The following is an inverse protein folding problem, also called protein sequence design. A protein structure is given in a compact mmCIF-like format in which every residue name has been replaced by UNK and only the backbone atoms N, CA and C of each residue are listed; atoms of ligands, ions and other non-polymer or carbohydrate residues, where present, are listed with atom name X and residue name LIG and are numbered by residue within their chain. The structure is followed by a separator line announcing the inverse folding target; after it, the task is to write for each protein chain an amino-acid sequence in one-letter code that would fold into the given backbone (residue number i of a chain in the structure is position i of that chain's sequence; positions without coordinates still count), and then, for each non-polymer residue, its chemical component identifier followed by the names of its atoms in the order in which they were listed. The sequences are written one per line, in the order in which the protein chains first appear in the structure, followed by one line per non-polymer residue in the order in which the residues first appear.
data_IF_085181687271
#
_entry.id   IF_085181687271
#
_cell.length_a   1.000
_cell.length_b   1.000
_cell.length_c   1.000
_cell.angle_alpha   90.00
_cell.angle_beta   90.00
_cell.angle_gamma   90.00
#
_symmetry.space_group_name_H-M   'P 1'
#
loop_
_entity.id
_entity.type
_entity.pdbx_description
1 polymer ?
#
# COMPACT_ATOMS: atom_id res chain seq x y z
N UNK A 1 -11.13 7.90 11.04
CA UNK A 1 -10.89 8.74 9.98
C UNK A 1 -10.01 8.18 9.01
N UNK A 2 -8.67 8.11 9.25
CA UNK A 2 -8.05 7.63 8.30
C UNK A 2 -7.63 6.31 7.64
N UNK A 3 -8.33 5.53 8.00
CA UNK A 3 -8.19 4.18 8.18
C UNK A 3 -9.67 3.56 6.99
N UNK A 4 -10.68 4.12 7.05
CA UNK A 4 -11.92 4.52 5.73
C UNK A 4 -11.60 4.61 4.40
N UNK A 5 -10.28 5.74 4.73
CA UNK A 5 -9.59 6.24 3.21
C UNK A 5 -8.39 5.47 2.44
N UNK A 6 -7.98 5.11 3.61
CA UNK A 6 -6.92 3.89 2.98
C UNK A 6 -7.48 2.64 2.55
N UNK A 7 -8.67 2.07 3.37
CA UNK A 7 -9.74 0.78 2.81
C UNK A 7 -10.14 1.44 1.16
N UNK A 8 -10.57 2.29 1.48
CA UNK A 8 -11.41 2.71 -0.21
C UNK A 8 -10.65 3.32 -1.21
N UNK A 9 -9.63 3.61 -0.56
CA UNK A 9 -8.53 3.26 -1.93
C UNK A 9 -7.62 2.43 -2.47
N UNK A 10 -7.53 1.67 -1.64
CA UNK A 10 -7.00 -0.11 -1.99
C UNK A 10 -7.88 -0.48 -2.18
N UNK A 11 -9.58 -0.41 -2.29
CA UNK A 11 -10.51 -0.96 -3.44
C UNK A 11 -10.43 -0.67 -4.52
N UNK A 12 -10.14 0.62 -4.43
CA UNK A 12 -10.31 1.55 -5.94
C UNK A 12 -8.65 0.61 -6.35
N UNK A 13 -7.81 0.57 -5.96
CA UNK A 13 -6.70 0.16 -6.86
C UNK A 13 -7.40 -1.34 -7.03
N UNK A 14 -7.82 -1.98 -6.54
CA UNK A 14 -8.32 -3.21 -6.66
C UNK A 14 -9.19 -3.21 -7.99
N UNK A 15 -10.35 -2.57 -8.25
CA UNK A 15 -11.28 -2.24 -9.29
C UNK A 15 -10.77 -1.86 -10.43
N UNK A 16 -9.40 -1.37 -10.24
CA UNK A 16 -8.58 -0.23 -11.15
C UNK A 16 -7.86 -1.73 -12.14
N UNK A 17 -7.66 -2.58 -11.46
CA UNK A 17 -6.76 -3.70 -12.18
C UNK A 17 -5.73 -3.79 -11.50
N UNK A 18 -5.24 -3.44 -10.06
CA UNK A 18 -4.10 -3.80 -9.26
C UNK A 18 -3.68 -5.23 -9.13
N UNK A 19 -4.87 -6.23 -9.30
CA UNK A 19 -4.57 -7.46 -8.97
C UNK A 19 -3.95 -8.21 -9.97
N UNK A 20 -4.47 -8.06 -11.39
CA UNK A 20 -4.14 -8.53 -12.60
C UNK A 20 -2.82 -7.78 -12.98
N UNK A 21 -2.58 -5.84 -12.76
CA UNK A 21 -0.92 -5.95 -12.93
C UNK A 21 0.10 -6.62 -11.87
N UNK A 22 -0.46 -6.90 -10.84
CA UNK A 22 0.85 -8.13 -9.93
C UNK A 22 0.96 -9.16 -10.55
N UNK A 23 -0.14 -10.16 -10.96
CA UNK A 23 -0.10 -11.23 -11.55
C UNK A 23 0.55 -11.27 -13.04
N UNK A 24 0.46 -10.23 -14.16
CA UNK A 24 1.04 -10.15 -14.77
C UNK A 24 2.36 -9.96 -14.59
N UNK A 25 3.17 -9.75 -13.56
CA UNK A 25 4.47 -9.69 -13.12
C UNK A 25 4.73 -10.63 -12.12
N UNK A 26 4.01 -11.70 -12.06
CA UNK A 26 3.84 -12.72 -11.10
C UNK A 26 5.37 -14.20 -11.59
N UNK A 27 5.70 -13.58 -12.75
CA UNK A 27 6.76 -15.04 -13.45
C UNK A 27 8.27 -14.20 -13.43
N UNK A 28 8.22 -12.52 -12.89
CA UNK A 28 9.61 -11.69 -13.08
C UNK A 28 9.56 -11.34 -11.42
N UNK A 29 8.38 -11.96 -10.52
CA UNK A 29 8.67 -11.27 -9.13
C UNK A 29 10.00 -11.86 -8.35
N UNK A 30 10.73 -10.72 -7.91
CA UNK A 30 11.63 -11.04 -7.00
C UNK A 30 11.47 -10.34 -5.14
N UNK A 31 11.25 -11.25 -4.64
CA UNK A 31 11.09 -10.58 -3.11
C UNK A 31 12.40 -9.32 -3.02
N UNK A 32 13.17 -9.65 -3.35
CA UNK A 32 14.45 -8.94 -2.99
C UNK A 32 14.59 -7.55 -3.36
N UNK A 33 13.77 -7.55 -4.66
CA UNK A 33 13.68 -6.09 -5.41
C UNK A 33 13.13 -5.12 -4.86
N UNK A 34 13.73 -4.01 -4.86
CA UNK A 34 13.27 -2.68 -4.53
C UNK A 34 11.69 -2.24 -4.94
N UNK A 35 11.25 -2.28 -6.02
CA UNK A 35 10.12 -2.26 -6.60
C UNK A 35 9.06 -3.69 -6.13
N UNK A 36 9.34 -4.70 -6.07
CA UNK A 36 8.70 -5.86 -5.44
C UNK A 36 7.92 -5.88 -3.51
N UNK A 37 9.11 -4.60 -3.22
CA UNK A 37 8.94 -4.56 -1.73
C UNK A 37 7.98 -3.35 -1.56
N UNK A 38 7.39 -2.69 -2.64
CA UNK A 38 6.06 -1.68 -2.81
C UNK A 38 5.03 -2.18 -2.14
N UNK A 39 4.05 -1.32 -0.56
CA UNK A 39 3.43 -1.61 -0.11
C UNK A 39 2.29 -2.28 -1.10
N UNK A 40 1.74 -3.12 -1.23
CA UNK A 40 0.25 -3.73 -2.04
C UNK A 40 1.25 -5.03 -2.34
N UNK A 41 2.14 -4.95 -3.12
CA UNK A 41 2.95 -5.52 -4.14
C UNK A 41 3.10 -6.79 -3.53
N UNK A 42 3.31 -7.22 -2.05
CA UNK A 42 3.83 -8.34 -1.31
C UNK A 42 2.67 -9.17 -1.48
N UNK A 43 1.68 -8.25 -0.76
CA UNK A 43 0.25 -9.23 -0.14
C UNK A 43 -0.54 -9.52 -1.30
N UNK A 44 -0.59 -9.04 -2.50
CA UNK A 44 -1.68 -9.22 -3.68
C UNK A 44 -0.44 -10.74 -4.24
N UNK A 45 0.61 -10.47 -4.31
CA UNK A 45 1.72 -11.35 -4.99
C UNK A 45 1.18 -12.78 -4.03
N UNK A 46 1.27 -12.57 -3.00
CA UNK A 46 0.64 -13.88 -1.53
C UNK A 46 -0.44 -14.28 -2.63
N UNK A 47 -1.26 -13.61 -2.41
CA UNK A 47 -2.59 -14.02 -3.19
C UNK A 47 -2.45 -14.66 -4.39
N UNK A 48 -2.19 -13.77 -5.18
CA UNK A 48 -1.93 -14.27 -6.48
C UNK A 48 -1.21 -15.71 -6.59
N UNK A 49 -0.48 -16.47 -5.61
CA UNK A 49 -0.06 -17.69 -5.53
C UNK A 49 -0.69 -18.55 -4.80
N UNK A 50 -1.57 -18.15 -4.22
CA UNK A 50 -2.78 -18.99 -3.34
C UNK A 50 -2.28 -19.02 -2.37
N UNK A 51 -1.11 -18.57 -1.35
CA UNK A 51 -0.44 -18.69 -0.13
C UNK A 51 -1.86 -17.97 0.78
N UNK A 52 -2.89 -16.75 0.62
CA UNK A 52 -3.37 -16.10 1.57
C UNK A 52 -4.82 -15.59 0.32
N UNK A 53 -5.85 -16.15 1.42
CA UNK A 53 -7.11 -15.19 0.32
C UNK A 53 -6.78 -13.42 0.13
N UNK A 54 -7.61 -13.50 -0.93
CA UNK A 54 -7.35 -11.81 -1.03
C UNK A 54 -8.50 -10.75 -0.19
N UNK A 55 -9.14 -11.37 1.06
CA UNK A 55 -9.16 -10.74 1.97
C UNK A 55 -8.63 -10.53 2.74
N UNK A 56 -7.51 -11.20 3.02
CA UNK A 56 -6.22 -10.96 4.39
C UNK A 56 -5.23 -10.47 3.37
N UNK A 57 -4.88 -10.21 2.50
CA UNK A 57 -3.86 -9.66 1.49
C UNK A 57 -4.36 -8.13 1.59
N UNK A 58 -5.52 -8.15 1.34
CA UNK A 58 -6.94 -6.42 1.72
C UNK A 58 -6.08 -6.15 2.86
N UNK A 59 -6.45 -6.98 3.60
CA UNK A 59 -6.40 -5.97 5.51
C UNK A 59 -4.65 -5.91 5.96
N UNK A 60 -3.79 -7.00 5.20
CA UNK A 60 -2.44 -6.96 5.52
C UNK A 60 -2.04 -5.18 5.04
N UNK A 61 -2.21 -5.15 3.67
CA UNK A 61 -1.86 -4.06 2.82
C UNK A 61 -2.37 -2.53 3.40
N UNK A 62 -3.64 -2.81 3.97
CA UNK A 62 -4.29 -1.73 4.97
C UNK A 62 -3.45 -1.57 5.96
N UNK A 63 -3.26 -2.27 6.28
CA UNK A 63 -2.36 -1.97 7.81
C UNK A 63 -0.80 -1.55 7.37
N UNK A 64 -0.14 -2.66 6.53
CA UNK A 64 1.09 -1.52 5.99
C UNK A 64 0.87 -0.09 5.64
N UNK A 65 -0.01 -0.22 5.13
CA UNK A 65 -0.27 1.52 3.84
C UNK A 65 -0.03 2.47 5.57
N UNK A 66 -1.62 2.23 6.66
CA UNK A 66 -1.52 2.89 7.65
C UNK A 66 -0.37 3.02 8.64
N UNK A 67 0.46 2.29 8.36
CA UNK A 67 1.61 1.81 9.55
C UNK A 67 3.16 2.93 8.74
N UNK A 68 2.80 3.27 7.64
CA UNK A 68 3.50 3.78 6.76
C UNK A 68 2.97 5.09 6.72
N UNK A 69 2.23 5.48 6.52
CA UNK A 69 1.53 6.83 6.86
C UNK A 69 1.86 7.21 8.26
N UNK A 70 1.85 6.60 9.33
CA UNK A 70 2.25 7.12 10.60
C UNK A 70 3.71 7.17 10.39
N UNK A 71 4.94 6.27 10.00
CA UNK A 71 5.83 6.97 10.07
C UNK A 71 6.62 8.29 9.09
N UNK A 72 5.75 8.31 7.95
CA UNK A 72 5.39 9.70 7.12
C UNK A 72 5.11 10.70 8.19
N UNK A 73 3.80 10.79 8.92
CA UNK A 73 3.64 11.73 9.96
C UNK A 73 4.71 12.43 10.74
N UNK A 74 5.26 11.24 11.38
CA UNK A 74 6.65 10.82 12.17
C UNK A 74 7.79 11.83 11.86
N UNK A 75 8.00 11.49 10.70
CA UNK A 75 9.37 11.72 9.78
C UNK A 75 9.10 13.83 9.66
N UNK A 76 7.84 14.07 9.40
CA UNK A 76 7.33 15.57 8.97
C UNK A 76 7.51 15.68 9.87
N UNK A 77 6.75 15.65 11.09
CA UNK A 77 7.10 16.47 12.28
C UNK A 77 8.53 16.70 12.75
N UNK A 78 8.83 16.10 12.59
CA UNK A 78 10.52 15.98 13.00
C UNK A 78 11.18 16.68 12.25
N UNK A 79 11.00 16.67 10.83
CA UNK A 79 12.27 17.61 9.63
C UNK A 79 11.37 18.85 9.36
N UNK A 80 10.29 18.67 9.32
CA UNK A 80 9.84 19.88 8.54
C UNK A 80 8.92 21.23 9.66
N UNK A 81 9.47 21.01 10.88
CA UNK A 81 8.69 22.10 11.70
C UNK A 81 8.47 23.32 11.08
N UNK A 82 9.28 23.76 10.16
CA UNK A 82 9.78 25.33 9.34
C UNK A 82 8.45 25.41 8.25
N UNK A 83 8.03 24.09 7.95
CA UNK A 83 7.06 24.45 6.45
C UNK A 83 5.65 25.33 6.95
N UNK A 84 5.50 25.78 6.14
CA UNK A 84 4.57 26.71 5.78
C UNK A 84 3.06 25.93 5.31
N UNK A 85 2.22 26.10 6.01
CA UNK A 85 0.90 24.75 5.99
C UNK A 85 0.33 25.70 5.07
N UNK A 86 -0.02 25.46 3.72
CA UNK A 86 -1.33 25.87 2.94
C UNK A 86 -2.30 25.07 2.98
N UNK A 87 -3.39 25.85 3.48
CA UNK A 87 -4.52 25.65 3.58
C UNK A 87 -5.29 25.05 1.98
N UNK A 88 -5.99 24.03 1.70
CA UNK A 88 -6.76 23.89 0.75
C UNK A 88 -8.06 24.70 0.50
N UNK A 89 -8.48 25.33 -0.48
CA UNK A 89 -9.33 26.01 -0.71
C UNK A 89 -10.49 24.99 -0.94
#
# INVERSE_FOLDING_TARGET
WLTPRIERRFDRMIAMGALEEVAAMADRYDPDLPSCKAIGVPELMAHVRGEIPLDEARARAVIATRQFAKRQRTWFRARMGAWTHLRAG
#
